data_IF_210252210368
#
_entry.id   IF_210252210368
#
_cell.length_a   1.000
_cell.length_b   1.000
_cell.length_c   1.000
_cell.angle_alpha   90.00
_cell.angle_beta   90.00
_cell.angle_gamma   90.00
#
_symmetry.space_group_name_H-M   'P 1'
#
loop_
_entity.id
_entity.type
_entity.pdbx_description
1 polymer ?
#
# COMPACT_ATOMS: atom_id res chain seq x y z
N UNK A 1 2.37 10.36 -0.37
CA UNK A 1 1.72 9.22 0.05
C UNK A 1 2.47 8.05 -0.30
N UNK A 2 2.63 6.94 0.72
CA UNK A 2 3.69 5.96 0.78
C UNK A 2 2.71 4.65 0.52
N UNK A 3 3.03 3.76 -0.71
CA UNK A 3 2.78 2.84 -1.44
C UNK A 3 3.33 1.31 -0.95
N UNK A 4 2.10 0.10 0.24
CA UNK A 4 2.60 -1.08 0.47
C UNK A 4 1.88 -1.97 -0.20
N UNK A 5 2.59 -2.71 -0.76
CA UNK A 5 2.23 -4.30 -1.19
C UNK A 5 2.60 -5.45 -0.53
N UNK A 6 1.25 -6.27 -0.54
CA UNK A 6 1.35 -7.38 0.11
C UNK A 6 0.70 -8.33 -0.28
N UNK A 7 -0.05 -9.45 -0.05
CA UNK A 7 -0.83 -10.55 -0.14
C UNK A 7 -1.65 -10.94 0.98
N UNK A 8 -2.67 -11.86 0.82
CA UNK A 8 -3.16 -12.45 1.74
C UNK A 8 -3.55 -13.72 1.19
N UNK A 9 -4.31 -14.50 2.40
CA UNK A 9 -5.02 -15.79 1.53
C UNK A 9 -6.72 -15.32 1.57
N UNK A 10 -7.11 -15.02 2.67
CA UNK A 10 -8.42 -14.96 3.54
C UNK A 10 -8.64 -13.58 4.00
N UNK A 11 -9.93 -13.34 4.46
CA UNK A 11 -11.10 -12.43 5.53
C UNK A 11 -10.79 -10.60 5.42
N UNK A 12 -9.94 -10.35 3.64
CA UNK A 12 -10.31 -9.13 3.19
C UNK A 12 -11.13 -8.45 3.24
N UNK A 13 -12.33 -8.96 2.97
CA UNK A 13 -13.86 -8.75 3.10
C UNK A 13 -14.42 -8.27 4.16
N UNK A 14 -13.88 -8.87 4.99
CA UNK A 14 -14.79 -9.15 6.58
C UNK A 14 -13.88 -7.41 7.23
N UNK A 15 -12.03 -7.69 7.13
CA UNK A 15 -11.30 -6.55 7.92
C UNK A 15 -11.60 -5.67 6.70
N UNK A 16 -12.11 -5.49 5.59
CA UNK A 16 -12.53 -4.13 5.25
C UNK A 16 -13.93 -3.59 5.53
N UNK A 17 -14.77 -4.31 5.54
CA UNK A 17 -16.53 -3.95 6.04
C UNK A 17 -15.97 -4.12 7.36
N UNK A 18 -15.94 -4.32 8.42
CA UNK A 18 -16.15 -4.60 9.85
C UNK A 18 -14.70 -4.09 10.61
N UNK A 19 -13.54 -3.80 10.14
CA UNK A 19 -12.12 -4.09 10.85
C UNK A 19 -11.78 -5.19 11.58
N UNK A 20 -10.64 -5.07 11.96
CA UNK A 20 -9.98 -5.94 13.19
C UNK A 20 -10.36 -5.94 14.53
N UNK A 21 -11.54 -6.49 14.84
CA UNK A 21 -11.94 -6.20 16.62
C UNK A 21 -10.57 -6.28 17.80
N UNK A 22 -9.46 -6.16 17.99
CA UNK A 22 -8.49 -6.03 18.71
C UNK A 22 -8.69 -5.61 19.76
N UNK A 23 -9.73 -5.64 20.84
CA UNK A 23 -9.71 -4.75 21.99
C UNK A 23 -10.16 -3.57 21.82
N UNK A 24 -10.56 -2.94 21.08
CA UNK A 24 -11.26 -1.70 20.86
C UNK A 24 -12.84 -1.52 21.20
N UNK A 25 -13.40 -0.49 21.56
CA UNK A 25 -14.35 -0.24 21.73
C UNK A 25 -15.53 -0.03 20.29
N UNK A 26 -14.50 0.85 19.54
CA UNK A 26 -15.43 1.21 18.08
C UNK A 26 -15.36 0.40 16.86
N UNK A 27 -16.60 0.09 15.97
CA UNK A 27 -16.58 -0.64 14.79
C UNK A 27 -15.34 0.66 13.65
N UNK A 28 -15.79 -0.37 12.76
CA UNK A 28 -14.90 0.68 10.97
C UNK A 28 -15.79 1.43 10.93
N UNK A 29 -16.80 1.10 10.56
CA UNK A 29 -17.46 2.12 10.26
C UNK A 29 -18.26 3.27 11.82
N UNK A 30 -17.47 3.65 12.37
CA UNK A 30 -17.89 4.53 13.24
C UNK A 30 -16.58 5.15 13.27
N UNK A 31 -15.66 4.84 12.98
CA UNK A 31 -13.85 5.05 12.48
C UNK A 31 -14.08 6.13 11.20
N UNK A 32 -14.42 4.98 10.48
CA UNK A 32 -13.74 5.68 8.68
C UNK A 32 -15.26 5.72 7.88
N UNK A 33 -15.01 6.95 7.54
CA UNK A 33 -16.03 7.20 6.15
C UNK A 33 -15.61 6.21 5.03
N UNK A 34 -16.15 5.09 4.64
CA UNK A 34 -15.80 4.41 3.67
C UNK A 34 -16.31 4.77 2.07
N UNK A 35 -15.62 5.14 0.98
CA UNK A 35 -15.25 5.58 -0.13
C UNK A 35 -15.08 4.66 -1.18
N UNK A 36 -15.87 3.94 -1.89
CA UNK A 36 -15.47 3.22 -3.32
C UNK A 36 -15.27 3.66 -3.94
N UNK A 37 -14.24 3.55 -4.92
CA UNK A 37 -13.12 4.19 -5.74
C UNK A 37 -12.94 3.28 -7.13
N UNK A 38 -13.14 2.23 -6.67
CA UNK A 38 -13.04 1.49 -7.86
C UNK A 38 -13.65 -0.12 -7.94
N UNK A 39 -14.39 -0.99 -8.55
CA UNK A 39 -15.23 -2.24 -8.53
C UNK A 39 -16.33 -2.42 -7.66
N UNK A 40 -16.24 -3.71 -7.32
CA UNK A 40 -17.86 -3.85 -6.58
C UNK A 40 -17.49 -5.29 -5.34
N UNK A 41 -17.79 -5.04 -4.01
CA UNK A 41 -16.87 -6.04 -3.22
C UNK A 41 -17.39 -7.04 -2.86
N UNK A 42 -18.58 -7.41 -3.67
CA UNK A 42 -19.44 -8.55 -3.56
C UNK A 42 -18.79 -9.47 -4.76
N UNK A 43 -18.29 -8.80 -5.71
CA UNK A 43 -17.71 -9.12 -7.30
C UNK A 43 -16.45 -9.75 -6.65
N UNK A 44 -15.40 -8.76 -6.21
CA UNK A 44 -14.14 -8.83 -5.78
C UNK A 44 -13.98 -10.19 -4.45
N UNK A 45 -15.02 -11.00 -3.58
CA UNK A 45 -15.37 -11.99 -3.02
C UNK A 45 -15.19 -12.75 -3.82
N UNK A 46 -16.65 -13.02 -4.73
CA UNK A 46 -16.76 -14.17 -5.34
C UNK A 46 -15.34 -14.68 -6.41
N UNK A 47 -14.79 -13.58 -6.59
CA UNK A 47 -13.75 -14.01 -7.57
C UNK A 47 -12.53 -14.34 -6.60
N UNK A 48 -12.34 -14.04 -5.34
CA UNK A 48 -11.17 -14.60 -4.46
C UNK A 48 -11.39 -16.07 -3.73
N UNK A 49 -12.94 -16.16 -3.49
CA UNK A 49 -13.24 -17.23 -3.38
C UNK A 49 -13.45 -18.53 -4.35
N UNK A 50 -13.44 -18.04 -6.03
CA UNK A 50 -13.44 -18.96 -7.03
C UNK A 50 -11.72 -19.43 -6.98
N UNK A 51 -10.60 -18.84 -6.24
CA UNK A 51 -9.58 -19.38 -6.37
C UNK A 51 -9.36 -20.20 -4.63
N UNK A 52 -8.66 -22.23 -5.43
CA UNK A 52 -8.65 -23.10 -4.60
C UNK A 52 -7.72 -23.10 -3.03
N UNK A 53 -7.98 -22.84 -2.01
CA UNK A 53 -7.07 -22.66 -1.25
C UNK A 53 -5.91 -23.93 -1.21
N UNK A 54 -5.18 -23.13 -1.10
CA UNK A 54 -3.88 -24.13 -0.96
C UNK A 54 -2.26 -23.73 -0.15
N UNK A 55 -2.82 -22.84 0.43
CA UNK A 55 -1.66 -22.20 1.73
C UNK A 55 -1.25 -20.87 1.04
N UNK A 56 -1.58 -20.37 -0.59
CA UNK A 56 -1.05 -19.62 -1.14
C UNK A 56 -1.75 -18.29 -0.92
N UNK A 57 -1.33 -17.13 -1.63
CA UNK A 57 -1.54 -16.34 -2.05
C UNK A 57 -2.90 -15.94 -2.50
N UNK A 58 -3.89 -16.04 -1.96
CA UNK A 58 -5.38 -15.20 -3.47
C UNK A 58 -5.53 -14.33 -3.51
N UNK A 59 -5.04 -13.25 -2.81
CA UNK A 59 -4.91 -11.94 -3.73
C UNK A 59 -3.73 -10.96 -3.09
N UNK A 60 -3.55 -10.11 -4.07
CA UNK A 60 -2.64 -9.38 -3.69
C UNK A 60 -3.77 -7.59 -2.89
N UNK A 61 -2.45 -6.95 -2.19
CA UNK A 61 -3.48 -6.13 -1.32
C UNK A 61 -2.27 -5.15 -0.90
N UNK A 62 -2.98 -3.80 -1.54
CA UNK A 62 -2.13 -2.65 -1.60
C UNK A 62 -2.92 -1.41 -0.72
N UNK A 63 -2.08 -1.11 0.17
CA UNK A 63 -2.51 0.32 1.15
C UNK A 63 -1.75 1.29 0.48
N UNK A 64 -2.15 2.77 0.46
CA UNK A 64 -2.09 3.47 -0.20
C UNK A 64 -1.95 4.99 1.20
N UNK A 65 -1.03 4.76 1.88
CA UNK A 65 -1.58 5.71 2.86
C UNK A 65 -0.59 7.17 3.00
N UNK A 66 -1.74 8.26 3.29
CA UNK A 66 -1.29 9.91 3.24
C UNK A 66 -0.88 10.32 3.97
N UNK A 67 -0.20 11.40 3.96
CA UNK A 67 0.89 12.07 5.08
C UNK A 67 0.28 13.30 5.48
N UNK A 68 -1.02 13.58 4.24
CA UNK A 68 -2.04 14.77 4.23
C UNK A 68 -3.15 14.34 5.52
N UNK A 69 -3.51 15.37 6.63
CA UNK A 69 -4.68 15.00 7.17
C UNK A 69 -5.97 14.88 6.53
N UNK A 70 -6.12 15.74 4.99
CA UNK A 70 -7.42 15.68 4.23
C UNK A 70 -7.10 15.65 2.82
N UNK A 71 -7.41 14.76 2.32
CA UNK A 71 -7.58 14.38 0.67
C UNK A 71 -8.89 14.88 0.06
N UNK A 72 -9.29 15.27 -0.94
CA UNK A 72 -11.02 15.50 -1.70
C UNK A 72 -10.90 14.17 -2.40
N UNK A 73 -12.16 13.41 -2.49
CA UNK A 73 -12.48 12.48 -3.01
C UNK A 73 -12.25 12.15 -4.27
N UNK A 74 -12.22 13.18 -5.07
CA UNK A 74 -11.36 13.29 -6.48
C UNK A 74 -10.16 13.08 -6.68
N UNK A 75 -9.24 13.69 -5.67
CA UNK A 75 -7.79 12.91 -5.62
C UNK A 75 -7.84 11.85 -5.52
N UNK A 76 -8.65 11.11 -4.27
CA UNK A 76 -8.31 10.07 -4.51
C UNK A 76 -8.80 8.95 -5.20
N UNK A 77 -10.10 9.70 -5.88
CA UNK A 77 -9.96 8.24 -7.33
C UNK A 77 -9.07 8.97 -8.52
N UNK A 78 -8.38 9.75 -8.27
CA UNK A 78 -7.53 10.33 -9.66
C UNK A 78 -6.27 9.49 -9.50
N UNK A 79 -5.82 9.20 -8.04
CA UNK A 79 -4.92 8.70 -7.50
C UNK A 79 -5.04 7.25 -7.83
N UNK A 80 -6.09 6.71 -7.33
CA UNK A 80 -6.20 5.09 -7.44
C UNK A 80 -6.59 4.65 -8.97
N UNK A 81 -7.00 5.44 -9.78
CA UNK A 81 -6.78 5.17 -11.44
C UNK A 81 -5.78 5.39 -11.90
N UNK A 82 -4.86 6.30 -11.37
CA UNK A 82 -3.75 5.99 -11.80
C UNK A 82 -2.61 5.16 -11.93
N UNK A 83 -2.99 4.56 -9.84
CA UNK A 83 -1.78 3.24 -10.05
C UNK A 83 -2.83 2.22 -10.74
N UNK A 84 -3.55 2.14 -10.59
CA UNK A 84 -4.38 1.04 -11.77
C UNK A 84 -3.50 1.01 -13.05
N UNK A 85 -3.45 2.12 -13.90
CA UNK A 85 -3.09 2.25 -14.83
C UNK A 85 -1.89 1.92 -15.21
N UNK A 86 -0.81 2.34 -14.47
CA UNK A 86 0.46 2.18 -13.94
C UNK A 86 1.01 0.36 -13.93
N UNK A 87 0.41 -0.05 -12.86
CA UNK A 87 0.27 -1.42 -12.43
C UNK A 87 -0.31 -2.75 -12.82
N UNK A 88 -1.76 -2.21 -13.78
CA UNK A 88 -2.13 -3.19 -14.80
C UNK A 88 -2.09 -2.96 -16.25
N UNK A 89 -0.70 -2.09 -16.70
CA UNK A 89 -1.12 -1.70 -17.88
C UNK A 89 -0.53 -3.67 -19.04
N UNK A 90 -0.29 -3.97 -18.21
CA UNK A 90 0.25 -5.38 -19.20
C UNK A 90 -0.67 -6.08 -19.53
N UNK A 91 -2.28 -6.07 -18.78
CA UNK A 91 -3.03 -6.88 -18.80
C UNK A 91 -4.59 -5.70 -19.29
N UNK A 92 -5.45 -6.74 -20.37
CA UNK A 92 -6.38 -5.85 -20.38
C UNK A 92 -7.69 -5.88 -19.65
N UNK A 93 -8.27 -5.11 -19.53
CA UNK A 93 -9.67 -4.31 -18.79
C UNK A 93 -10.26 -5.93 -18.15
N UNK A 94 -10.47 -6.40 -19.08
CA UNK A 94 -11.34 -7.78 -18.83
C UNK A 94 -10.69 -8.94 -18.21
N UNK A 95 -9.10 -9.08 -17.95
CA UNK A 95 -8.27 -10.19 -17.22
C UNK A 95 -8.46 -9.74 -16.01
N UNK A 96 -9.15 -8.90 -15.02
CA UNK A 96 -8.62 -8.75 -13.98
C UNK A 96 -10.10 -7.97 -13.18
N UNK A 97 -9.97 -8.56 -11.66
CA UNK A 97 -10.58 -8.41 -11.07
C UNK A 97 -10.20 -7.03 -10.01
N UNK A 98 -10.48 -5.54 -9.78
CA UNK A 98 -9.99 -4.87 -9.06
C UNK A 98 -10.58 -3.81 -8.63
N UNK A 99 -10.58 -4.01 -7.22
CA UNK A 99 -10.94 -3.26 -6.09
C UNK A 99 -10.62 -2.18 -5.32
N UNK A 100 -10.75 -1.13 -5.26
CA UNK A 100 -10.88 0.27 -4.53
C UNK A 100 -11.43 0.89 -3.63
N UNK A 101 -11.01 0.61 -2.09
CA UNK A 101 -11.69 1.61 -1.20
C UNK A 101 -11.11 3.05 -0.16
N UNK A 102 -11.49 3.92 -0.60
CA UNK A 102 -11.00 5.00 0.73
C UNK A 102 -11.16 4.77 2.10
N UNK A 103 -10.56 4.85 3.21
CA UNK A 103 -10.90 5.28 4.36
C UNK A 103 -10.68 6.31 4.90
N UNK A 104 -10.99 6.77 5.24
CA UNK A 104 -11.50 8.27 5.28
C UNK A 104 -11.64 8.96 7.05
N UNK A 105 -10.93 9.05 8.13
CA UNK A 105 -11.21 9.08 9.27
C UNK A 105 -12.57 9.92 9.79
N UNK A 106 -13.09 9.53 10.48
CA UNK A 106 -14.48 10.34 11.03
C UNK A 106 -13.60 10.59 12.50
N UNK A 107 -13.64 9.82 13.16
CA UNK A 107 -12.16 10.09 14.16
C UNK A 107 -11.04 10.23 13.96
N UNK A 108 -10.80 11.59 13.87
CA UNK A 108 -9.32 11.80 13.67
C UNK A 108 -8.15 11.78 14.45
N UNK A 109 -8.54 11.52 16.00
CA UNK A 109 -7.40 11.52 16.62
C UNK A 109 -7.75 10.20 17.87
N UNK A 110 -6.74 9.26 17.71
CA UNK A 110 -7.00 8.10 18.75
C UNK A 110 -5.86 7.96 19.63
N UNK A 111 -6.65 7.74 21.14
CA UNK A 111 -5.19 7.34 21.77
C UNK A 111 -4.60 5.78 21.97
N UNK A 112 -3.22 6.11 21.58
CA UNK A 112 -2.67 4.70 21.57
C UNK A 112 -2.81 3.91 22.92
N UNK A 113 -3.22 2.91 23.21
CA UNK A 113 -3.57 2.23 24.17
C UNK A 113 -2.05 1.44 24.77
N UNK A 114 -0.62 1.78 24.24
CA UNK A 114 0.32 1.40 25.01
C UNK A 114 1.47 2.49 25.40
N UNK A 115 1.62 3.89 24.31
CA UNK A 115 1.90 4.90 24.79
C UNK A 115 1.12 5.82 25.46
N UNK A 116 -0.06 5.93 25.67
CA UNK A 116 -1.19 6.94 25.94
C UNK A 116 -1.01 8.11 25.13
N UNK A 117 -0.56 8.12 23.69
CA UNK A 117 -0.05 9.18 22.69
C UNK A 117 -0.99 9.56 21.96
N UNK A 118 -1.50 10.52 21.63
CA UNK A 118 -2.58 10.73 20.66
C UNK A 118 -2.09 10.58 19.34
N UNK A 119 -2.76 9.49 18.82
CA UNK A 119 -2.02 9.44 17.10
C UNK A 119 -3.19 9.84 16.45
N UNK A 120 -2.78 10.90 15.55
CA UNK A 120 -3.65 11.36 14.41
C UNK A 120 -4.10 10.45 12.93
N UNK A 121 -5.12 9.90 12.97
CA UNK A 121 -5.48 9.26 11.85
C UNK A 121 -5.32 9.73 10.65
N UNK A 122 -4.45 9.62 9.57
CA UNK A 122 -4.81 9.84 8.22
C UNK A 122 -5.59 9.05 7.09
N UNK A 123 -6.29 9.59 6.39
CA UNK A 123 -6.61 8.66 4.65
C UNK A 123 -5.49 7.62 4.60
N UNK A 124 -6.72 6.72 3.74
CA UNK A 124 -5.69 5.76 3.33
C UNK A 124 -6.45 4.93 1.77
N UNK A 125 -6.28 4.41 0.94
CA UNK A 125 -6.52 3.81 0.21
C UNK A 125 -6.28 2.20 0.28
N UNK A 126 -7.31 1.30 -0.14
CA UNK A 126 -7.01 0.07 0.60
C UNK A 126 -7.48 -1.00 -1.25
N UNK A 127 -6.14 -1.14 -2.24
CA UNK A 127 -6.65 -1.94 -3.26
C UNK A 127 -6.00 -3.34 -3.01
N UNK A 128 -7.06 -4.15 -3.88
CA UNK A 128 -7.18 -5.43 -3.41
C UNK A 128 -7.36 -6.28 -5.13
N UNK A 129 -6.21 -7.38 -5.72
CA UNK A 129 -6.49 -7.68 -6.82
C UNK A 129 -6.36 -9.09 -6.28
N UNK A 130 -7.18 -9.81 -6.68
CA UNK A 130 -7.66 -11.55 -6.66
C UNK A 130 -5.84 -11.85 -7.64
N UNK A 131 -5.81 -13.01 -7.04
CA UNK A 131 -4.42 -13.61 -8.11
C UNK A 131 -5.49 -14.74 -8.93
N UNK A 132 -6.22 -14.29 -9.92
CA UNK A 132 -6.44 -14.98 -11.16
C UNK A 132 -6.95 -14.24 -12.02
N UNK A 133 -6.56 -14.35 -13.18
CA UNK A 133 -6.47 -13.95 -14.57
C UNK A 133 -7.88 -14.31 -14.70
N UNK A 134 -8.86 -13.78 -15.14
CA UNK A 134 -10.64 -13.82 -15.53
C UNK A 134 -10.56 -14.44 -16.79
N UNK A 135 -10.09 -14.71 -17.19
CA UNK A 135 -9.86 -14.67 -18.99
C UNK A 135 -9.31 -16.00 -19.10
N UNK A 136 -8.04 -16.03 -19.04
CA UNK A 136 -7.31 -17.23 -18.96
C UNK A 136 -7.49 -18.44 -18.03
N UNK A 137 -7.56 -17.93 -16.30
CA UNK A 137 -8.15 -18.96 -15.48
C UNK A 137 -6.68 -19.03 -14.62
N UNK A 138 -5.86 -18.45 -15.16
CA UNK A 138 -4.37 -18.51 -14.79
C UNK A 138 -3.80 -17.56 -13.61
N UNK A 139 -2.77 -18.27 -12.56
CA UNK A 139 -2.16 -17.00 -11.89
C UNK A 139 -1.91 -15.84 -12.59
N UNK A 140 -2.49 -14.26 -11.84
CA UNK A 140 -2.55 -12.98 -12.16
C UNK A 140 -1.51 -12.85 -10.94
N UNK A 141 -0.29 -11.72 -11.35
CA UNK A 141 0.49 -11.42 -10.69
C UNK A 141 1.10 -10.06 -11.30
N UNK A 142 0.56 -9.13 -11.13
CA UNK A 142 1.20 -7.81 -11.77
C UNK A 142 2.34 -6.96 -10.66
N UNK A 143 2.01 -7.38 -9.68
CA UNK A 143 3.03 -6.89 -8.92
C UNK A 143 4.89 -7.18 -9.02
N UNK A 144 4.73 -8.57 -9.75
CA UNK A 144 6.20 -9.02 -9.92
C UNK A 144 6.58 -9.93 -8.65
N UNK A 145 7.59 -9.65 -8.43
CA UNK A 145 8.64 -10.72 -7.65
C UNK A 145 9.11 -9.96 -6.58
N UNK A 146 8.25 -8.99 -5.55
CA UNK A 146 8.63 -8.41 -4.15
C UNK A 146 10.09 -8.62 -3.97
N UNK A 147 11.14 -9.92 -3.98
CA UNK A 147 11.83 -10.12 -3.50
C UNK A 147 13.44 -9.35 -4.09
N UNK A 148 12.75 -9.18 -5.52
CA UNK A 148 13.66 -8.69 -6.20
C UNK A 148 14.24 -6.93 -6.22
N UNK A 149 15.16 -6.01 -6.44
CA UNK A 149 15.57 -4.93 -6.64
C UNK A 149 14.38 -4.53 -7.11
N UNK A 150 14.57 -5.03 -8.16
CA UNK A 150 14.31 -4.32 -9.66
C UNK A 150 12.65 -3.79 -9.45
N UNK A 151 11.89 -5.18 -8.86
CA UNK A 151 10.58 -4.77 -8.65
C UNK A 151 10.05 -3.79 -7.48
N UNK A 152 10.49 -3.75 -6.41
CA UNK A 152 10.46 -2.65 -5.79
C UNK A 152 11.10 -1.11 -6.01
N UNK A 153 12.17 -1.14 -6.79
CA UNK A 153 12.25 0.23 -7.76
C UNK A 153 11.06 0.61 -8.30
N UNK A 154 10.23 -0.34 -9.35
CA UNK A 154 9.07 0.07 -10.53
C UNK A 154 7.97 0.60 -9.08
N UNK A 155 7.66 -0.48 -8.49
CA UNK A 155 6.63 0.10 -7.53
C UNK A 155 7.14 1.75 -7.10
N UNK A 156 8.14 1.51 -6.54
CA UNK A 156 8.22 2.98 -5.77
C UNK A 156 8.83 4.34 -6.78
N UNK A 157 8.85 3.78 -8.14
CA UNK A 157 8.69 4.61 -9.21
C UNK A 157 7.37 4.84 -9.54
N UNK A 158 6.12 3.62 -9.41
CA UNK A 158 4.89 4.42 -9.23
C UNK A 158 4.72 5.34 -8.06
N UNK A 159 4.88 4.73 -6.79
CA UNK A 159 4.28 5.76 -5.83
C UNK A 159 4.81 7.61 -5.66
N UNK A 160 6.45 7.46 -6.51
CA UNK A 160 6.93 9.25 -6.42
C UNK A 160 6.40 9.68 -7.73
N UNK A 161 6.03 8.92 -8.81
CA UNK A 161 5.32 9.71 -10.19
C UNK A 161 3.89 10.23 -9.58
N UNK A 162 3.27 9.50 -9.06
CA UNK A 162 1.39 10.29 -8.70
C UNK A 162 1.79 11.11 -7.25
N UNK A 163 3.24 10.89 -6.48
CA UNK A 163 3.23 12.25 -5.57
C UNK A 163 3.52 13.17 -5.64
N UNK A 164 4.30 13.09 -7.05
CA UNK A 164 4.77 14.54 -7.61
C UNK A 164 3.43 14.91 -8.35
N UNK A 165 3.05 13.90 -9.65
CA UNK A 165 2.27 14.56 -10.26
C UNK A 165 0.54 15.33 -9.26
N UNK A 166 0.26 14.76 -8.44
CA UNK A 166 -1.08 14.84 -7.28
C UNK A 166 -0.28 15.69 -5.93
N UNK A 167 0.87 16.43 -6.21
CA UNK A 167 1.28 16.91 -4.92
C UNK A 167 1.34 16.70 -3.50
N UNK A 168 1.43 15.21 -3.55
CA UNK A 168 1.73 14.57 -2.33
C UNK A 168 3.02 14.66 -1.57
N UNK A 169 3.11 14.51 -0.26
CA UNK A 169 4.07 14.13 0.43
C UNK A 169 4.43 13.05 0.16
N UNK A 170 6.04 12.78 -0.41
CA UNK A 170 6.83 11.87 -0.58
C UNK A 170 7.70 11.15 0.64
N UNK A 171 7.51 10.05 1.02
CA UNK A 171 7.86 9.35 2.13
C UNK A 171 9.84 9.45 2.06
N UNK A 172 9.96 10.31 0.95
CA UNK A 172 11.58 10.02 0.67
C UNK A 172 12.08 11.58 1.21
N UNK A 173 10.79 12.63 1.59
CA UNK A 173 10.89 13.68 1.99
C UNK A 173 11.25 14.27 3.93
N UNK A 174 10.89 12.88 4.13
CA UNK A 174 10.47 12.67 5.93
C UNK A 174 11.30 11.79 6.44
N UNK A 175 12.39 11.28 5.87
CA UNK A 175 13.61 10.18 6.24
C UNK A 175 14.07 10.62 7.61
N UNK A 176 13.40 9.60 9.18
CA UNK A 176 14.21 10.03 10.43
C UNK A 176 15.76 9.73 10.32
N UNK A 177 16.61 10.17 9.87
CA UNK A 177 17.64 10.57 9.83
C UNK A 177 18.14 9.48 11.19
N UNK A 178 18.14 8.51 11.63
CA UNK A 178 18.65 7.98 12.65
C UNK A 178 20.42 7.87 12.39
N UNK A 179 21.53 8.31 13.76
CA UNK A 179 22.60 7.76 13.31
C UNK A 179 22.93 6.50 12.76
N UNK A 180 22.28 5.65 12.71
CA UNK A 180 22.74 4.16 12.24
C UNK A 180 22.14 4.43 10.93
N UNK A 181 21.79 5.15 10.32
CA UNK A 181 20.97 5.20 8.57
C UNK A 181 21.79 6.17 7.32
N UNK A 182 22.71 6.86 8.26
CA UNK A 182 23.43 8.16 7.92
C UNK A 182 23.86 7.56 6.48
N UNK A 183 24.73 6.27 6.69
CA UNK A 183 25.38 6.05 5.24
C UNK A 183 24.50 5.34 3.84
N UNK A 184 23.26 4.36 4.69
CA UNK A 184 22.54 4.16 3.46
C UNK A 184 21.60 5.58 2.75
N UNK A 185 21.74 6.49 3.38
CA UNK A 185 20.63 7.43 3.26
C UNK A 185 21.42 8.42 1.58
N UNK A 186 22.69 8.49 2.23
CA UNK A 186 23.93 9.16 1.50
C UNK A 186 24.38 8.41 0.18
N UNK A 187 24.12 6.95 -0.30
CA UNK A 187 24.50 6.25 -0.95
C UNK A 187 23.39 6.56 -2.07
N UNK A 188 22.29 6.15 -1.23
CA UNK A 188 20.51 6.08 -2.42
C UNK A 188 20.63 7.54 -2.74
N UNK A 189 20.90 8.65 -1.96
CA UNK A 189 20.84 10.12 -2.71
C UNK A 189 21.78 10.23 -3.96
N UNK A 190 22.96 9.89 -3.75
CA UNK A 190 24.27 9.64 -4.83
C UNK A 190 24.35 9.12 -6.12
N UNK A 191 23.48 7.65 -5.78
CA UNK A 191 23.16 7.00 -7.41
C UNK A 191 24.30 6.28 -7.18
N UNK A 192 25.68 6.31 -6.57
CA UNK A 192 26.76 5.79 -6.01
C UNK A 192 27.24 4.22 -6.02
N UNK A 193 27.90 3.62 -6.84
CA UNK A 193 28.54 2.56 -7.21
C UNK A 193 29.31 2.24 -6.08
N UNK A 194 29.26 2.24 -4.47
CA UNK A 194 30.12 2.53 -3.52
C UNK A 194 29.98 0.48 -2.97
N UNK A 195 30.93 0.29 -3.42
CA UNK A 195 31.19 -1.17 -3.00
C UNK A 195 31.56 -0.92 -1.68
N UNK A 196 30.92 -1.51 -0.51
CA UNK A 196 31.39 -1.43 0.91
C UNK A 196 32.51 -2.23 1.42
N UNK A 197 33.58 -1.85 0.81
CA UNK A 197 35.08 -2.72 1.11
C UNK A 197 35.42 -2.37 2.54
N UNK A 198 34.75 -1.31 3.34
CA UNK A 198 35.72 -0.56 4.70
C UNK A 198 34.39 -0.16 5.21
N UNK A 199 33.09 -0.59 5.51
CA UNK A 199 32.52 -0.11 6.49
C UNK A 199 32.73 -0.25 7.92
N UNK A 200 33.35 -1.32 7.87
CA UNK A 200 33.48 -1.81 9.54
C UNK A 200 35.20 -0.76 10.14
N UNK A 201 35.77 -0.18 9.44
CA UNK A 201 36.96 0.31 9.86
C UNK A 201 36.33 1.85 10.29
N UNK A 202 35.05 2.21 9.55
CA UNK A 202 34.80 3.83 9.77
C UNK A 202 34.04 3.65 11.05
N UNK A 203 33.47 2.51 11.94
CA UNK A 203 32.75 2.25 13.07
C UNK A 203 33.82 2.48 13.71
N UNK A 204 34.97 2.46 13.98
CA UNK A 204 35.78 2.20 14.97
C UNK A 204 36.66 3.73 15.51
N UNK A 205 36.15 4.91 14.16
CA UNK A 205 36.79 5.95 13.96
C UNK A 205 36.13 7.47 14.50
N UNK A 206 34.73 7.07 15.08
CA UNK A 206 33.60 7.82 15.66
C UNK A 206 33.40 6.88 16.50
#
# INVERSE_FOLDING_TARGET
MISRIGGGNKGIVDYLVNGIKQGRALNRDELDNRLMLAGNIEHLHHVIHSIPDKGQERYIHISLSFYESSISSEILQKVTQEYKNLLMNAYHPDEYCFYAEAHIPKVKYLNDEKTGQLIERKPHIHIVIPRKNLVTTKSLNPRGDINKGSTLDEIDAIQEHINLKYHLVSPKDGMRISDTNHANVLSRMKGDLFDEKQAEFKKTLF
#
